data_IF_965526637213
#
_entry.id   IF_965526637213
#
_cell.length_a   1.000
_cell.length_b   1.000
_cell.length_c   1.000
_cell.angle_alpha   90.00
_cell.angle_beta   90.00
_cell.angle_gamma   90.00
#
_symmetry.space_group_name_H-M   'P 1'
#
loop_
_entity.id
_entity.type
_entity.pdbx_description
1 polymer ?
#
# COMPACT_ATOMS: atom_id res chain seq x y z
N UNK A 1 7.09 5.10 -0.58
CA UNK A 1 6.34 4.63 -1.75
C UNK A 1 4.88 5.78 -1.53
N UNK A 2 3.99 6.08 -2.66
CA UNK A 2 3.16 7.01 -2.80
C UNK A 2 1.84 6.42 -2.91
N UNK A 3 0.85 6.17 -2.62
CA UNK A 3 -0.74 5.55 -3.02
C UNK A 3 -1.03 6.07 -4.58
N UNK A 4 -1.35 5.94 -5.04
CA UNK A 4 -1.86 5.96 -7.00
C UNK A 4 -3.98 6.17 -6.37
N UNK A 5 -4.00 5.36 -5.14
CA UNK A 5 -5.47 5.15 -5.39
C UNK A 5 -5.08 4.80 -3.84
N UNK A 6 -6.96 5.40 -3.43
CA UNK A 6 -6.92 4.68 -1.54
C UNK A 6 -6.72 3.33 -1.08
N UNK A 7 -6.49 3.15 0.02
CA UNK A 7 -6.96 1.67 -0.24
C UNK A 7 -8.21 1.76 1.08
N UNK A 8 -9.13 0.54 0.56
CA UNK A 8 -10.67 0.25 1.05
C UNK A 8 -10.31 -0.91 2.07
N UNK A 9 -10.74 -0.79 2.49
CA UNK A 9 -10.99 -1.56 4.40
C UNK A 9 -9.02 -1.90 4.78
N UNK A 10 -8.98 -0.87 4.49
CA UNK A 10 -7.27 -0.88 4.34
C UNK A 10 -6.16 -1.77 3.32
N UNK A 11 -6.93 -2.08 2.20
CA UNK A 11 -6.42 -2.84 1.28
C UNK A 11 -6.63 -1.86 -0.46
N UNK A 12 -5.27 -2.21 -0.96
CA UNK A 12 -5.25 -1.79 -2.59
C UNK A 12 -4.41 -2.02 -3.06
N UNK A 13 -3.90 -1.11 -4.33
CA UNK A 13 -2.22 -1.82 -4.77
C UNK A 13 -1.70 -0.69 -5.16
N UNK A 14 -0.34 -1.03 -5.10
CA UNK A 14 0.67 0.25 -5.13
C UNK A 14 1.61 -0.27 -6.53
N UNK A 15 1.83 0.52 -7.15
CA UNK A 15 3.30 0.60 -8.33
C UNK A 15 4.14 0.61 -7.19
N UNK A 16 5.41 -0.61 -7.52
CA UNK A 16 6.63 -0.38 -7.21
C UNK A 16 7.40 -1.17 -8.12
N UNK A 17 8.23 0.16 -9.06
CA UNK A 17 9.23 -0.26 -10.35
C UNK A 17 7.98 -0.22 -11.40
N UNK A 18 7.71 -1.14 -11.79
CA UNK A 18 7.22 -1.40 -13.39
C UNK A 18 6.09 -2.52 -12.60
N UNK A 19 5.88 -3.01 -11.98
CA UNK A 19 5.26 -4.11 -11.67
C UNK A 19 3.61 -2.98 -10.36
N UNK A 20 2.86 -3.98 -10.69
CA UNK A 20 1.54 -3.44 -9.36
C UNK A 20 1.64 -4.72 -8.43
N UNK A 21 1.32 -4.46 -7.31
CA UNK A 21 1.86 -4.87 -5.85
C UNK A 21 0.16 -4.94 -4.83
N UNK A 22 0.00 -5.87 -4.11
CA UNK A 22 -1.20 -5.91 -3.67
C UNK A 22 -0.43 -5.27 -2.57
N UNK A 23 -1.51 -4.43 -1.77
CA UNK A 23 -1.18 -3.96 -0.17
C UNK A 23 -2.12 -3.72 0.37
N UNK A 24 -1.47 -4.06 1.76
CA UNK A 24 -2.01 -3.87 2.66
C UNK A 24 -1.95 -3.10 4.25
N UNK A 25 -2.96 -2.26 5.11
CA UNK A 25 -2.62 -1.04 6.27
C UNK A 25 -3.71 -2.10 6.70
N UNK A 26 -3.22 -1.02 8.23
CA UNK A 26 -4.57 -1.26 9.31
C UNK A 26 -5.55 -0.81 8.97
N UNK A 27 -5.45 0.95 8.69
CA UNK A 27 -6.19 2.09 8.47
C UNK A 27 -6.35 2.63 6.91
N UNK A 28 -7.76 2.26 6.55
CA UNK A 28 -7.28 3.04 4.97
C UNK A 28 -6.79 4.55 4.98
N UNK A 29 -6.38 4.79 3.99
CA UNK A 29 -5.57 5.69 3.56
C UNK A 29 -5.80 5.99 2.26
N UNK A 30 -5.80 7.55 2.02
CA UNK A 30 -6.41 8.08 1.38
C UNK A 30 -5.24 7.99 -0.43
N UNK A 31 -5.43 8.15 -1.95
CA UNK A 31 -4.69 8.40 -2.58
C UNK A 31 -3.44 9.97 -2.45
N UNK A 32 -2.79 9.50 -2.57
CA UNK A 32 -1.60 10.34 -2.43
C UNK A 32 -0.99 10.68 -0.86
N UNK A 33 -1.17 9.89 -0.43
CA UNK A 33 -0.46 8.92 0.99
C UNK A 33 0.73 8.56 0.83
N UNK A 34 1.34 9.11 1.46
CA UNK A 34 2.69 8.32 1.27
C UNK A 34 3.11 7.53 2.70
N UNK A 35 3.64 6.34 2.28
CA UNK A 35 3.62 5.28 2.73
C UNK A 35 4.88 4.60 3.11
N UNK A 36 5.45 3.61 3.84
CA UNK A 36 6.13 3.01 4.07
C UNK A 36 6.21 1.39 4.28
N UNK A 37 6.89 0.60 3.57
CA UNK A 37 6.53 -1.50 3.15
C UNK A 37 7.13 -1.52 4.91
N UNK A 38 6.53 -1.98 5.39
CA UNK A 38 7.25 -2.61 6.73
C UNK A 38 7.64 -4.14 6.65
N UNK A 39 6.74 -4.87 6.10
CA UNK A 39 6.75 -6.39 5.92
C UNK A 39 6.20 -7.14 4.70
N UNK A 40 6.45 -8.37 4.07
CA UNK A 40 6.39 -8.26 2.87
C UNK A 40 4.88 -10.01 3.41
N UNK A 41 4.10 -10.59 3.06
CA UNK A 41 2.84 -11.20 3.07
C UNK A 41 2.98 -12.08 2.36
N UNK A 42 4.27 -13.08 1.62
CA UNK A 42 3.91 -14.09 0.18
C UNK A 42 3.96 -12.86 -0.64
N UNK A 43 2.73 -12.93 -1.24
CA UNK A 43 2.62 -11.30 -2.31
C UNK A 43 2.24 -10.28 -2.29
N UNK A 44 2.09 -9.95 -0.82
CA UNK A 44 1.40 -8.52 -0.22
C UNK A 44 2.19 -7.90 0.63
N UNK A 45 2.43 -6.49 0.05
CA UNK A 45 2.85 -5.53 0.85
C UNK A 45 2.27 -5.25 2.06
N UNK A 46 2.84 -5.59 3.15
CA UNK A 46 2.38 -4.27 4.15
C UNK A 46 2.93 -3.17 4.33
N UNK A 47 1.66 -2.17 4.71
CA UNK A 47 2.31 -1.18 4.53
C UNK A 47 1.81 -0.53 5.71
N UNK A 48 2.67 1.49 5.94
CA UNK A 48 2.13 2.01 7.18
C UNK A 48 2.17 3.82 6.61
N UNK A 49 1.50 4.39 7.24
CA UNK A 49 1.41 5.67 6.50
C UNK A 49 2.23 6.28 7.62
N UNK A 50 3.12 7.05 6.53
CA UNK A 50 4.14 8.05 7.26
C UNK A 50 3.61 9.33 8.11
#
# INVERSE_FOLDING_TARGET
FTLDNALINGRGHMRVGDSSWPVVADDDLSAGTRVEVIAVEGITLRVKAC
#
